data_IF_444750346098
#
_entry.id   IF_444750346098
#
_cell.length_a   1.000
_cell.length_b   1.000
_cell.length_c   1.000
_cell.angle_alpha   90.00
_cell.angle_beta   90.00
_cell.angle_gamma   90.00
#
_symmetry.space_group_name_H-M   'P 1'
#
loop_
_entity.id
_entity.type
_entity.pdbx_description
1 polymer ?
#
# COMPACT_ATOMS: atom_id res chain seq x y z
N UNK A 1 -11.89 11.64 0.78
CA UNK A 1 -11.94 10.33 1.21
C UNK A 1 -10.19 10.11 1.44
N UNK A 2 -10.03 10.29 3.10
CA UNK A 2 -8.88 10.85 3.48
C UNK A 2 -7.46 10.29 3.21
N UNK A 3 -6.56 11.34 2.25
CA UNK A 3 -5.46 10.91 1.40
C UNK A 3 -4.53 10.98 2.65
N UNK A 4 -4.45 10.97 4.23
CA UNK A 4 -3.80 11.33 4.98
C UNK A 4 -2.95 9.45 5.22
N UNK A 5 -3.63 8.84 4.86
CA UNK A 5 -3.27 7.16 5.12
C UNK A 5 -2.25 6.90 3.94
N UNK A 6 -1.54 8.11 3.14
CA UNK A 6 -0.31 7.93 1.95
C UNK A 6 1.31 8.03 2.42
N UNK A 7 1.43 8.79 3.23
CA UNK A 7 3.37 9.17 3.58
C UNK A 7 3.73 7.93 4.38
N UNK A 8 2.72 7.16 5.44
CA UNK A 8 2.93 6.74 6.36
C UNK A 8 2.90 4.95 5.91
N UNK A 9 1.70 4.83 4.46
CA UNK A 9 2.00 3.75 4.04
C UNK A 9 2.77 3.83 2.72
N UNK A 10 3.45 4.67 2.01
CA UNK A 10 4.32 4.73 1.12
C UNK A 10 6.17 4.38 1.98
N UNK A 11 5.79 5.07 2.81
CA UNK A 11 7.04 4.85 3.84
C UNK A 11 7.43 3.48 4.05
N UNK A 12 6.38 2.79 5.10
CA UNK A 12 6.29 1.44 4.96
C UNK A 12 6.34 0.50 3.89
N UNK A 13 6.03 1.03 3.04
CA UNK A 13 6.16 0.05 1.51
C UNK A 13 7.74 0.17 0.73
N UNK A 14 8.26 1.70 1.11
CA UNK A 14 10.00 1.99 0.53
C UNK A 14 10.76 0.65 1.50
N UNK A 15 10.43 0.68 2.99
CA UNK A 15 11.14 0.84 3.73
C UNK A 15 11.65 -0.64 4.50
N UNK A 16 10.33 -1.07 5.17
CA UNK A 16 9.61 -2.48 5.48
C UNK A 16 9.56 -3.53 4.33
N UNK A 17 8.66 -3.25 3.23
CA UNK A 17 8.20 -3.94 2.55
C UNK A 17 9.33 -4.35 0.96
N UNK A 18 10.43 -3.18 0.89
CA UNK A 18 11.10 -2.86 -0.35
C UNK A 18 10.92 -3.11 -1.08
N UNK A 19 9.78 -2.09 -1.36
CA UNK A 19 9.22 -1.84 -3.31
C UNK A 19 10.22 -0.45 -3.66
N UNK A 20 10.69 -0.22 -4.76
CA UNK A 20 10.56 0.74 -5.44
C UNK A 20 9.67 1.89 -5.21
N UNK A 21 10.17 3.02 -5.19
CA UNK A 21 9.93 4.35 -5.62
C UNK A 21 8.66 3.94 -7.14
N UNK A 22 9.19 3.84 -8.03
CA UNK A 22 8.55 3.52 -9.15
C UNK A 22 7.45 2.96 -9.04
N UNK A 23 7.48 1.51 -8.64
CA UNK A 23 6.28 0.64 -8.10
C UNK A 23 5.59 0.91 -7.64
N UNK A 24 5.74 1.84 -6.86
CA UNK A 24 4.53 2.18 -5.83
C UNK A 24 3.64 4.17 -6.24
N UNK A 25 4.49 4.52 -7.49
CA UNK A 25 3.59 5.00 -8.04
C UNK A 25 2.99 4.97 -9.00
N UNK A 26 3.30 3.99 -10.02
CA UNK A 26 2.63 3.28 -10.62
C UNK A 26 1.38 2.61 -10.14
N UNK A 27 1.40 2.19 -8.74
CA UNK A 27 0.58 1.26 -8.14
C UNK A 27 -0.58 2.57 -7.74
N UNK A 28 0.02 3.50 -7.59
CA UNK A 28 -0.92 4.39 -7.48
C UNK A 28 -1.79 5.21 -8.11
N UNK A 29 -1.09 5.39 -9.83
CA UNK A 29 -1.73 6.51 -10.82
C UNK A 29 -2.98 4.82 -10.97
N UNK A 30 -2.71 3.44 -10.85
CA UNK A 30 -3.55 2.67 -11.94
C UNK A 30 -4.36 2.47 -10.65
N UNK A 31 -4.33 2.43 -9.04
CA UNK A 31 -5.52 2.19 -8.24
C UNK A 31 -6.37 3.44 -8.45
N UNK A 32 -5.71 4.36 -8.53
CA UNK A 32 -6.87 5.86 -8.70
C UNK A 32 -7.89 5.28 -9.93
N UNK A 33 -7.54 4.77 -11.20
CA UNK A 33 -7.57 4.72 -12.69
C UNK A 33 -8.66 3.42 -12.50
N UNK A 34 -8.36 2.30 -11.66
CA UNK A 34 -9.11 1.42 -11.33
C UNK A 34 -10.08 1.60 -10.38
N UNK A 35 -9.94 2.69 -9.60
CA UNK A 35 -10.91 2.77 -8.48
C UNK A 35 -10.98 1.47 -7.32
N UNK A 36 -9.57 1.64 -6.79
CA UNK A 36 -9.40 0.19 -6.09
C UNK A 36 -8.56 1.52 -4.71
N UNK A 37 -8.15 0.56 -3.92
CA UNK A 37 -7.02 1.34 -2.90
C UNK A 37 -5.69 0.67 -3.55
N UNK A 38 -4.65 1.41 -2.94
CA UNK A 38 -3.30 1.22 -3.35
C UNK A 38 -2.66 -0.54 -2.78
N UNK A 39 -3.10 -0.92 -1.76
CA UNK A 39 -2.89 -2.40 -0.82
C UNK A 39 -3.32 -3.12 -1.81
N UNK A 40 -4.68 -3.33 -2.07
CA UNK A 40 -4.98 -4.31 -3.03
C UNK A 40 -4.92 -4.45 -4.31
N UNK A 41 -4.30 -3.04 -4.90
CA UNK A 41 -3.90 -3.11 -6.19
C UNK A 41 -2.45 -3.82 -6.08
N UNK A 42 -1.55 -3.40 -5.37
CA UNK A 42 -0.04 -4.24 -5.26
C UNK A 42 -0.53 -5.79 -5.33
N UNK A 43 -1.20 -6.32 -4.28
CA UNK A 43 -1.46 -7.46 -3.96
C UNK A 43 -1.93 -8.38 -5.19
N UNK A 44 -2.92 -7.32 -5.90
CA UNK A 44 -3.76 -8.07 -7.14
C UNK A 44 -2.62 -8.30 -8.25
N UNK A 45 -1.29 -7.67 -8.09
CA UNK A 45 -0.51 -7.93 -8.89
C UNK A 45 0.78 -8.11 -8.77
N UNK A 46 0.43 -9.14 -7.59
CA UNK A 46 1.67 -9.88 -6.64
C UNK A 46 2.63 -8.94 -6.73
N UNK A 47 2.65 -8.00 -6.23
CA UNK A 47 3.85 -6.82 -5.69
C UNK A 47 3.51 -7.06 -4.13
N UNK A 48 2.74 -7.52 -3.56
CA UNK A 48 2.87 -7.85 -2.45
C UNK A 48 2.38 -9.23 -2.30
N UNK A 49 2.83 -10.04 -1.19
CA UNK A 49 1.87 -11.16 -0.66
C UNK A 49 0.80 -10.94 0.26
N UNK A 50 0.26 -12.36 0.72
CA UNK A 50 -0.60 -12.01 1.56
C UNK A 50 -0.47 -11.63 2.55
N UNK A 51 1.05 -12.22 3.38
CA UNK A 51 1.42 -11.98 4.73
C UNK A 51 1.90 -10.35 4.34
N UNK A 52 2.19 -9.80 3.81
CA UNK A 52 2.63 -8.31 3.28
C UNK A 52 1.46 -7.23 3.65
N UNK A 53 0.63 -8.02 2.81
CA UNK A 53 -0.40 -7.43 2.92
C UNK A 53 -1.10 -6.79 4.32
N UNK A 54 -1.41 -8.25 5.41
CA UNK A 54 -1.82 -8.11 6.44
C UNK A 54 -0.68 -7.59 7.11
N UNK A 55 0.55 -7.37 7.46
CA UNK A 55 1.76 -6.74 7.78
C UNK A 55 1.09 -4.98 7.70
N UNK A 56 0.89 -4.30 6.25
CA UNK A 56 0.34 -3.36 5.90
C UNK A 56 -0.54 -3.38 6.40
N UNK A 57 -2.04 -3.82 6.44
CA UNK A 57 -3.15 -3.70 7.09
C UNK A 57 -2.94 -3.33 8.38
N UNK A 58 -2.31 -4.42 9.29
CA UNK A 58 -1.99 -3.86 10.40
C UNK A 58 -1.01 -2.99 11.14
N UNK A 59 -0.09 -2.59 10.34
CA UNK A 59 0.45 -1.07 10.29
C UNK A 59 0.06 -0.03 10.27
N UNK A 60 -1.43 0.03 9.30
CA UNK A 60 -1.94 1.30 8.90
C UNK A 60 -3.40 1.60 10.68
N UNK A 61 -3.68 0.83 10.92
CA UNK A 61 -4.59 0.16 12.00
C UNK A 61 -4.43 0.13 12.92
N UNK A 62 -2.99 0.06 13.09
CA UNK A 62 -2.67 -0.45 14.73
C UNK A 62 -3.06 0.55 15.68
N UNK A 63 -4.26 1.55 15.68
CA UNK A 63 -4.76 2.37 16.71
C UNK A 63 -6.67 2.34 16.39
N UNK A 64 -7.10 1.24 16.64
CA UNK A 64 -7.99 0.48 17.50
C UNK A 64 -8.53 0.20 18.56
N UNK A 65 -7.18 0.65 19.49
CA UNK A 65 -7.82 0.16 20.90
C UNK A 65 -7.77 1.86 21.65
#
# INVERSE_FOLDING_TARGET
MNNYLSRKMIIYLLNEIGLDESSIELGLKLSIKNKTTLPIFLWSYGMLTIEELDKLYSFLFQKMD
#
